data_IF_773352940036
#
_entry.id   IF_773352940036
#
_cell.length_a   1.000
_cell.length_b   1.000
_cell.length_c   1.000
_cell.angle_alpha   90.00
_cell.angle_beta   90.00
_cell.angle_gamma   90.00
#
_symmetry.space_group_name_H-M   'P 1'
#
loop_
_entity.id
_entity.type
_entity.pdbx_description
1 polymer ?
#
# COMPACT_ATOMS: atom_id res chain seq x y z
N UNK A 1 -14.57 8.88 -10.76
CA UNK A 1 -13.56 7.73 -9.93
C UNK A 1 -12.11 7.72 -10.13
N UNK A 2 -11.49 8.30 -11.60
CA UNK A 2 -10.11 7.94 -11.68
C UNK A 2 -9.08 8.89 -10.74
N UNK A 3 -9.41 9.76 -10.59
CA UNK A 3 -8.60 10.83 -9.57
C UNK A 3 -8.32 10.55 -8.28
N UNK A 4 -9.50 9.40 -7.10
CA UNK A 4 -9.90 9.24 -6.31
C UNK A 4 -8.90 8.12 -6.48
N UNK A 5 -8.85 7.54 -6.97
CA UNK A 5 -8.00 6.01 -6.78
C UNK A 5 -6.66 6.35 -7.63
N UNK A 6 -5.96 7.43 -8.48
CA UNK A 6 -4.96 7.40 -7.81
C UNK A 6 -4.20 8.22 -6.98
N UNK A 7 -5.12 9.11 -6.28
CA UNK A 7 -5.00 9.48 -4.97
C UNK A 7 -4.79 8.57 -3.80
N UNK A 8 -5.89 7.48 -4.00
CA UNK A 8 -5.43 6.90 -2.54
C UNK A 8 -4.53 5.28 -3.25
N UNK A 9 -3.69 5.16 -4.43
CA UNK A 9 -2.97 4.47 -4.82
C UNK A 9 -1.47 5.37 -4.78
N UNK A 10 -1.55 6.82 -4.20
CA UNK A 10 -0.22 7.65 -4.11
C UNK A 10 -0.22 7.84 -2.57
N UNK A 11 -1.36 7.27 -1.84
CA UNK A 11 -1.39 7.45 -0.56
C UNK A 11 -0.62 6.10 0.22
N UNK A 12 -0.96 4.93 -1.08
CA UNK A 12 -0.20 3.28 -0.06
C UNK A 12 1.02 3.24 -0.81
N UNK A 13 1.53 4.41 -1.96
CA UNK A 13 2.74 3.99 -2.39
C UNK A 13 3.61 4.66 -0.98
N UNK A 14 3.08 5.82 -1.19
CA UNK A 14 3.78 6.43 0.23
C UNK A 14 4.22 6.00 1.29
N UNK A 15 2.84 5.38 2.22
CA UNK A 15 2.96 4.09 3.03
C UNK A 15 4.01 2.81 3.13
N UNK A 16 3.80 2.46 2.06
CA UNK A 16 4.66 1.59 1.39
C UNK A 16 6.39 1.69 1.37
N UNK A 17 6.84 2.87 0.76
CA UNK A 17 7.67 3.31 0.98
C UNK A 17 8.79 3.88 2.36
N UNK A 18 7.42 4.10 3.19
CA UNK A 18 7.82 4.78 4.69
C UNK A 18 7.95 3.41 5.32
N UNK A 19 7.54 2.30 4.95
CA UNK A 19 7.79 0.89 5.86
C UNK A 19 8.88 0.80 5.33
N UNK A 20 9.27 0.60 4.02
CA UNK A 20 10.56 0.07 3.97
C UNK A 20 11.66 0.91 4.35
N UNK A 21 11.69 2.13 4.60
CA UNK A 21 12.18 3.12 5.61
C UNK A 21 12.13 2.43 6.82
N UNK A 22 11.20 2.71 7.41
CA UNK A 22 11.29 2.05 9.14
C UNK A 22 11.63 0.24 9.23
N UNK A 23 11.39 -0.39 7.87
CA UNK A 23 12.28 -1.63 8.52
C UNK A 23 13.59 -1.35 8.48
N UNK A 24 14.63 -0.78 8.03
CA UNK A 24 15.97 -0.50 8.11
C UNK A 24 15.73 0.38 9.73
N UNK A 25 14.85 0.91 9.93
CA UNK A 25 15.68 1.69 10.95
C UNK A 25 15.20 1.34 11.94
N UNK A 26 13.99 0.22 12.25
CA UNK A 26 13.92 -0.68 13.72
C UNK A 26 15.01 -1.66 13.31
N UNK A 27 16.01 -1.78 12.43
CA UNK A 27 16.61 -3.28 12.64
C UNK A 27 15.67 -4.27 12.04
N UNK A 28 14.94 -4.34 11.24
CA UNK A 28 14.13 -5.60 11.02
C UNK A 28 13.28 -5.99 11.74
N UNK A 29 12.54 -5.23 12.92
CA UNK A 29 11.66 -5.48 13.78
C UNK A 29 10.45 -6.17 13.31
N UNK A 30 9.94 -7.51 13.98
CA UNK A 30 8.73 -8.17 13.82
C UNK A 30 7.89 -7.33 13.53
N UNK A 31 7.59 -6.29 13.99
CA UNK A 31 6.16 -5.47 14.72
C UNK A 31 6.64 -4.61 12.73
N UNK A 32 7.76 -4.15 12.29
CA UNK A 32 7.19 -3.52 11.12
C UNK A 32 7.28 -4.31 9.75
N UNK A 33 7.98 -5.45 10.40
CA UNK A 33 7.90 -6.81 9.42
C UNK A 33 6.67 -7.44 8.97
N UNK A 34 5.97 -7.32 10.10
CA UNK A 34 4.49 -7.75 9.72
C UNK A 34 3.43 -7.13 8.97
N UNK A 35 3.93 -5.11 9.31
CA UNK A 35 3.09 -4.55 7.90
C UNK A 35 3.58 -5.06 6.38
N UNK A 36 4.67 -5.24 6.62
CA UNK A 36 5.66 -5.26 4.79
C UNK A 36 4.53 -6.96 4.66
N UNK A 37 4.44 -7.84 5.48
CA UNK A 37 3.91 -9.09 4.96
C UNK A 37 3.46 -9.54 3.53
N UNK A 38 2.04 -8.39 3.24
CA UNK A 38 1.53 -8.41 1.97
C UNK A 38 2.50 -8.41 1.07
N UNK A 39 3.70 -7.94 0.88
CA UNK A 39 4.58 -7.25 -0.47
C UNK A 39 5.54 -8.77 0.08
N UNK A 40 5.91 -9.02 1.10
CA UNK A 40 6.85 -10.16 1.33
C UNK A 40 6.04 -11.55 0.89
N UNK A 41 4.96 -12.03 1.18
CA UNK A 41 4.23 -12.68 0.49
C UNK A 41 4.29 -13.01 -0.91
N UNK A 42 3.95 -11.88 -1.29
CA UNK A 42 3.94 -11.72 -3.01
C UNK A 42 5.22 -11.75 -3.57
N UNK A 43 6.24 -11.32 -2.96
CA UNK A 43 7.53 -11.67 -3.63
C UNK A 43 7.84 -12.96 -3.33
N UNK A 44 7.73 -13.72 -2.42
CA UNK A 44 8.26 -14.78 -1.86
C UNK A 44 7.60 -16.21 -2.65
N UNK A 45 6.18 -15.89 -3.06
CA UNK A 45 5.42 -16.32 -3.95
C UNK A 45 5.70 -16.08 -5.50
N UNK A 46 5.96 -15.22 -5.85
CA UNK A 46 6.28 -14.85 -6.91
C UNK A 46 8.19 -14.86 -7.57
N UNK A 47 8.55 -15.87 -6.53
CA UNK A 47 10.62 -15.46 -6.03
C UNK A 47 10.89 -16.73 -7.25
N UNK A 48 10.51 -17.61 -7.55
CA UNK A 48 11.06 -18.37 -8.72
C UNK A 48 10.52 -18.07 -9.92
N UNK A 49 9.72 -16.99 -10.23
CA UNK A 49 9.73 -16.51 -11.65
C UNK A 49 10.66 -15.56 -11.84
N UNK A 50 11.13 -14.32 -10.25
CA UNK A 50 11.83 -13.41 -10.82
C UNK A 50 13.31 -14.17 -10.48
N UNK A 51 13.91 -14.92 -11.27
CA UNK A 51 14.92 -15.48 -11.69
C UNK A 51 15.66 -15.80 -9.96
N UNK A 52 15.25 -15.79 -9.20
CA UNK A 52 15.71 -15.23 -7.85
C UNK A 52 16.13 -13.91 -7.35
N UNK A 53 15.98 -13.05 -8.20
CA UNK A 53 16.32 -11.81 -7.98
C UNK A 53 15.85 -10.53 -6.85
N UNK A 54 16.45 -10.50 -5.63
CA UNK A 54 16.31 -9.81 -4.46
C UNK A 54 15.74 -8.36 -5.10
N UNK A 55 16.20 -8.05 -6.29
CA UNK A 55 15.78 -6.24 -6.37
C UNK A 55 14.54 -6.55 -7.13
N UNK A 56 14.07 -7.74 -8.06
CA UNK A 56 12.74 -7.71 -8.40
C UNK A 56 11.73 -8.24 -7.21
N UNK A 57 11.80 -8.89 -6.33
CA UNK A 57 11.74 -9.08 -4.98
C UNK A 57 10.91 -8.02 -3.85
N UNK A 58 11.56 -7.12 -4.18
CA UNK A 58 11.72 -5.81 -3.40
C UNK A 58 10.76 -5.02 -4.34
N UNK A 59 10.73 -5.26 -5.58
CA UNK A 59 9.66 -4.26 -6.61
C UNK A 59 8.64 -4.50 -6.37
N UNK A 60 8.16 -6.05 -6.20
CA UNK A 60 7.17 -6.72 -5.99
C UNK A 60 6.45 -6.60 -5.32
N UNK A 61 7.34 -6.51 -3.67
CA UNK A 61 6.98 -6.27 -2.44
C UNK A 61 6.24 -4.92 -2.16
N UNK A 62 6.81 -4.05 -2.84
CA UNK A 62 6.64 -2.19 -3.01
C UNK A 62 4.97 -2.00 -3.22
N UNK A 63 5.54 -2.86 -4.90
CA UNK A 63 3.79 -2.52 -5.69
C UNK A 63 2.86 -3.38 -4.84
N UNK A 64 2.77 -4.27 -4.02
CA UNK A 64 1.69 -5.36 -3.71
C UNK A 64 1.60 -4.39 -2.35
N UNK A 65 2.13 -3.99 -1.31
CA UNK A 65 2.34 -3.09 -0.47
C UNK A 65 1.39 -1.78 -1.02
N UNK A 66 2.09 -1.07 -2.16
CA UNK A 66 0.90 0.07 -2.20
C UNK A 66 0.13 -0.08 -2.47
N UNK A 67 -0.58 -0.86 -3.26
CA UNK A 67 -2.14 -1.48 -3.38
C UNK A 67 -2.64 -2.13 -2.26
N UNK A 68 -2.33 -2.49 -1.05
CA UNK A 68 -2.76 -3.03 -0.39
C UNK A 68 -3.12 -1.88 0.74
N UNK A 69 -2.05 -0.86 0.84
CA UNK A 69 -2.56 0.51 1.48
C UNK A 69 -3.11 1.44 1.08
N UNK A 70 -3.54 1.49 -0.39
CA UNK A 70 -4.48 1.90 -1.05
C UNK A 70 -6.17 1.98 -0.58
N UNK A 71 -6.44 0.47 -0.09
CA UNK A 71 -7.59 0.17 0.39
C UNK A 71 -8.06 1.03 1.20
N UNK A 72 -7.75 1.21 2.33
CA UNK A 72 -8.19 2.00 3.32
C UNK A 72 -8.15 3.66 2.89
N UNK A 73 -7.18 4.23 2.22
CA UNK A 73 -7.41 5.10 1.59
C UNK A 73 -9.02 5.17 0.67
N UNK A 74 -8.41 4.92 0.21
CA UNK A 74 -10.27 4.13 -1.11
C UNK A 74 -11.45 4.21 0.00
N UNK A 75 -11.40 3.90 1.14
CA UNK A 75 -12.61 3.76 1.91
C UNK A 75 -13.03 4.92 2.73
N UNK A 76 -11.87 5.97 3.13
CA UNK A 76 -12.36 6.96 3.70
C UNK A 76 -12.47 8.33 2.53
N UNK A 77 -12.02 7.90 1.95
CA UNK A 77 -12.37 9.02 0.55
C UNK A 77 -13.33 9.02 0.18
N UNK A 78 -13.82 7.86 -0.54
CA UNK A 78 -15.15 7.65 -1.14
C UNK A 78 -16.25 7.95 0.05
N UNK A 79 -15.79 7.59 1.65
CA UNK A 79 -17.07 7.77 3.05
C UNK A 79 -16.81 9.77 3.15
N UNK A 80 -16.10 10.36 2.72
CA UNK A 80 -15.97 11.86 2.72
C UNK A 80 -16.67 12.47 1.44
N UNK A 81 -16.68 11.69 0.43
CA UNK A 81 -17.90 12.27 -0.98
C UNK A 81 -18.67 11.66 -0.23
N UNK A 82 -19.11 10.41 -0.37
CA UNK A 82 -20.94 10.34 0.01
C UNK A 82 -21.21 11.11 1.20
N UNK A 83 -21.10 11.36 2.40
CA UNK A 83 -20.93 12.62 3.30
C UNK A 83 -21.15 13.46 2.67
N UNK A 84 -20.13 14.59 1.80
CA UNK A 84 -20.42 15.54 1.06
C UNK A 84 -21.76 16.17 -0.15
N UNK A 85 -21.76 14.67 -0.25
CA UNK A 85 -22.85 15.12 -1.46
C UNK A 85 -24.18 14.77 -0.32
N UNK A 86 -24.30 14.15 0.47
CA UNK A 86 -25.83 14.01 1.67
C UNK A 86 -25.41 15.51 2.23
N UNK A 87 -25.11 16.21 2.70
CA UNK A 87 -24.65 17.55 3.06
C UNK A 87 -25.15 18.63 2.42
N UNK A 88 -24.68 18.83 1.16
CA UNK A 88 -25.07 19.32 -0.02
C UNK A 88 -26.50 19.54 -1.03
N UNK A 89 -27.02 18.26 -0.70
CA UNK A 89 -28.17 17.88 -1.32
C UNK A 89 -28.99 18.22 -0.08
N UNK A 90 -28.82 18.77 1.05
CA UNK A 90 -29.79 19.04 2.27
C UNK A 90 -29.88 20.83 1.95
N UNK A 91 -29.58 21.21 0.97
CA UNK A 91 -29.45 23.17 1.54
C UNK A 91 -29.99 23.10 -0.35
#
# INVERSE_FOLDING_TARGET
MKKLLITALAIGFFISTALLILERITDYSVAVMNWEMPGLTAAFIFWGSLSDSVLLGVVIAGIVNAVVYSLPAIALLGLFKALHALAVGRT
#
